data_IF_558200040633
#
_entry.id   IF_558200040633
#
_cell.length_a   1.000
_cell.length_b   1.000
_cell.length_c   1.000
_cell.angle_alpha   90.00
_cell.angle_beta   90.00
_cell.angle_gamma   90.00
#
_symmetry.space_group_name_H-M   'P 1'
#
loop_
_entity.id
_entity.type
_entity.pdbx_description
1 polymer ?
#
# COMPACT_ATOMS: atom_id res chain seq x y z
N UNK A 1 -12.31 14.30 22.01
CA UNK A 1 -13.36 13.65 21.13
C UNK A 1 -13.11 13.79 19.75
N UNK A 2 -13.11 12.69 18.58
CA UNK A 2 -12.93 12.92 17.50
C UNK A 2 -14.15 13.36 17.04
N UNK A 3 -14.31 13.99 15.48
CA UNK A 3 -15.54 13.97 14.99
C UNK A 3 -15.49 13.34 13.85
N UNK A 4 -16.73 13.18 12.90
CA UNK A 4 -17.35 12.03 12.36
C UNK A 4 -17.23 12.97 11.18
N UNK A 5 -16.54 12.93 9.55
CA UNK A 5 -16.84 13.20 8.29
C UNK A 5 -17.50 12.71 7.73
N UNK A 6 -18.74 12.57 6.58
CA UNK A 6 -19.13 12.24 5.93
C UNK A 6 -18.73 13.03 4.31
N UNK A 7 -18.70 12.22 3.56
CA UNK A 7 -18.90 12.38 2.18
C UNK A 7 -20.51 12.58 1.57
N UNK A 8 -20.62 12.38 0.34
CA UNK A 8 -21.46 12.61 -0.65
C UNK A 8 -21.61 11.24 -1.41
N UNK A 9 -22.52 11.31 -2.90
CA UNK A 9 -22.18 10.40 -3.20
C UNK A 9 -21.13 10.49 -5.18
N UNK A 10 -20.69 11.50 -4.61
CA UNK A 10 -19.82 12.22 -5.46
C UNK A 10 -18.33 11.89 -5.04
N UNK A 11 -17.01 12.34 -5.53
CA UNK A 11 -15.33 12.59 -5.37
C UNK A 11 -15.46 13.52 -4.33
N UNK A 12 -15.16 13.11 -3.22
CA UNK A 12 -14.88 13.96 -1.77
C UNK A 12 -13.86 14.16 -1.45
N UNK A 13 -13.07 14.85 -0.57
CA UNK A 13 -11.61 14.69 -0.14
C UNK A 13 -12.24 15.08 1.10
N UNK A 14 -12.10 13.76 1.95
CA UNK A 14 -12.19 14.17 4.02
C UNK A 14 -11.36 14.39 4.48
N UNK A 15 -10.86 15.80 4.89
CA UNK A 15 -9.81 16.00 5.56
C UNK A 15 -10.04 15.60 7.05
N UNK A 16 -8.96 15.15 7.85
CA UNK A 16 -8.65 15.33 9.17
C UNK A 16 -8.59 16.89 9.43
N UNK A 17 -9.05 17.42 10.10
CA UNK A 17 -8.66 18.93 9.90
C UNK A 17 -7.23 19.35 11.30
N UNK A 18 -7.18 18.28 12.10
CA UNK A 18 -7.14 18.52 13.55
C UNK A 18 -5.21 17.69 13.17
N UNK A 19 -4.60 18.69 13.30
CA UNK A 19 -3.33 18.19 13.78
C UNK A 19 -2.56 19.13 14.99
N UNK A 20 -2.50 19.05 16.08
CA UNK A 20 -3.12 17.11 16.58
C UNK A 20 -4.87 17.47 17.72
N UNK A 21 -5.72 16.84 17.86
CA UNK A 21 -6.41 16.08 18.87
C UNK A 21 -7.50 15.43 18.39
N UNK A 22 -7.57 13.89 17.56
CA UNK A 22 -9.34 13.65 17.48
C UNK A 22 -8.45 11.95 16.93
N UNK A 23 -9.66 11.46 17.16
CA UNK A 23 -9.47 9.98 16.46
C UNK A 23 -10.40 10.23 15.72
N UNK A 24 -10.51 10.20 14.68
CA UNK A 24 -11.77 11.03 13.73
C UNK A 24 -12.12 9.67 12.68
N UNK A 25 -13.78 9.23 12.73
CA UNK A 25 -14.49 8.76 11.70
C UNK A 25 -14.19 9.17 10.29
N UNK A 26 -13.82 9.09 9.53
CA UNK A 26 -14.21 9.28 8.14
C UNK A 26 -15.05 8.37 7.18
N UNK A 27 -16.04 8.75 6.08
CA UNK A 27 -16.58 7.64 5.64
C UNK A 27 -17.41 8.52 4.29
N UNK A 28 -16.55 8.20 3.10
CA UNK A 28 -16.33 8.72 1.52
C UNK A 28 -17.92 8.83 1.34
N UNK A 29 -18.41 7.36 1.33
CA UNK A 29 -19.82 7.22 0.78
C UNK A 29 -19.89 7.02 -0.42
N UNK A 30 -20.50 6.97 -1.49
CA UNK A 30 -20.22 7.05 -2.90
C UNK A 30 -19.20 7.93 -3.62
N UNK A 31 -18.57 7.07 -4.69
CA UNK A 31 -17.62 8.16 -5.54
C UNK A 31 -16.13 7.54 -5.51
N UNK A 32 -14.83 8.42 -5.93
CA UNK A 32 -13.57 8.22 -5.33
C UNK A 32 -13.03 8.61 -4.75
N UNK A 33 -13.13 8.23 -3.27
CA UNK A 33 -12.64 9.39 -2.11
C UNK A 33 -11.56 9.50 -1.96
N UNK A 34 -11.30 10.54 -1.26
CA UNK A 34 -9.64 10.73 -0.76
C UNK A 34 -9.70 11.28 0.88
N UNK A 35 -9.06 10.07 1.37
CA UNK A 35 -9.18 10.27 2.56
C UNK A 35 -7.68 11.08 3.34
N UNK A 36 -7.59 12.65 4.24
CA UNK A 36 -6.47 12.38 4.57
C UNK A 36 -6.05 12.06 5.91
N UNK A 37 -5.72 11.16 6.67
CA UNK A 37 -5.38 10.82 8.10
C UNK A 37 -4.35 11.28 8.93
N UNK A 38 -4.83 11.32 9.78
CA UNK A 38 -4.17 11.42 11.15
C UNK A 38 -3.36 9.94 12.26
N UNK A 39 -3.07 10.15 13.07
CA UNK A 39 -3.11 9.65 14.06
C UNK A 39 -4.07 9.18 14.67
N UNK A 40 -4.74 7.77 14.87
CA UNK A 40 -6.06 7.37 15.46
C UNK A 40 -7.28 7.49 14.74
N UNK A 41 -7.43 7.81 13.08
CA UNK A 41 -8.66 7.97 12.42
C UNK A 41 -8.37 6.81 12.34
N UNK A 42 -10.35 6.22 11.66
CA UNK A 42 -10.61 5.30 11.12
C UNK A 42 -11.47 5.84 9.78
N UNK A 43 -10.92 5.06 8.90
CA UNK A 43 -11.54 4.75 7.58
C UNK A 43 -12.78 4.08 6.85
N UNK A 44 -14.01 4.40 6.95
CA UNK A 44 -15.15 3.41 6.70
C UNK A 44 -15.30 3.48 5.56
N UNK A 45 -15.34 2.60 4.36
CA UNK A 45 -15.43 1.74 3.24
C UNK A 45 -16.69 0.84 3.10
N UNK A 46 -17.78 0.76 1.93
CA UNK A 46 -18.55 -0.43 1.99
C UNK A 46 -18.28 -0.54 0.45
N UNK A 47 -18.22 -1.95 0.31
CA UNK A 47 -18.11 -2.84 -0.84
C UNK A 47 -18.95 -1.95 -2.07
N UNK A 48 -17.67 -1.41 -3.05
CA UNK A 48 -18.57 -0.98 -4.17
C UNK A 48 -18.92 0.38 -4.57
N UNK A 49 -18.36 1.25 -3.34
CA UNK A 49 -18.43 2.62 -3.45
C UNK A 49 -17.42 3.23 -4.28
N UNK A 50 -16.82 2.53 -4.56
CA UNK A 50 -15.57 3.36 -5.18
C UNK A 50 -14.33 2.67 -5.97
N UNK A 51 -13.24 3.54 -6.25
CA UNK A 51 -11.51 3.01 -5.46
C UNK A 51 -11.20 4.38 -5.43
N UNK A 52 -11.20 4.03 -4.10
CA UNK A 52 -10.57 5.11 -2.67
C UNK A 52 -9.12 4.92 -2.81
N UNK A 53 -9.14 6.11 -2.04
CA UNK A 53 -7.40 6.94 -1.60
C UNK A 53 -7.36 7.06 -0.24
N UNK A 54 -6.35 6.64 0.61
CA UNK A 54 -5.74 7.01 1.86
C UNK A 54 -4.55 8.09 1.48
N UNK A 55 -4.40 9.30 2.07
CA UNK A 55 -2.98 9.89 2.13
C UNK A 55 -2.57 10.03 3.54
N UNK A 56 -1.50 9.05 3.42
CA UNK A 56 -1.15 9.16 5.17
C UNK A 56 -0.07 10.09 5.31
N UNK A 57 0.51 10.26 6.48
CA UNK A 57 1.96 10.56 6.92
C UNK A 57 2.26 10.07 7.82
N UNK A 58 1.31 8.52 8.12
CA UNK A 58 2.28 8.21 9.49
C UNK A 58 2.01 6.55 8.67
N UNK A 59 2.50 5.59 9.76
CA UNK A 59 2.35 4.37 9.51
C UNK A 59 0.88 4.00 9.26
N UNK A 60 0.63 3.13 8.51
CA UNK A 60 -0.84 3.09 7.89
C UNK A 60 -1.01 1.77 7.66
N UNK A 61 -1.97 0.90 7.65
CA UNK A 61 -2.98 -0.15 6.86
C UNK A 61 -4.20 0.21 6.57
N UNK A 62 -4.46 -0.37 5.31
CA UNK A 62 -5.34 0.00 4.98
C UNK A 62 -6.64 -0.73 5.43
N UNK A 63 -8.12 0.16 5.77
CA UNK A 63 -8.87 -0.81 5.65
C UNK A 63 -9.43 -1.38 4.42
N UNK A 64 -10.26 -2.52 4.77
CA UNK A 64 -11.03 -3.10 3.78
C UNK A 64 -12.20 -1.69 3.04
N UNK A 65 -11.84 -2.53 1.81
CA UNK A 65 -12.65 -1.83 0.43
C UNK A 65 -12.03 -0.58 -0.04
N UNK A 66 -10.49 -0.36 0.59
CA UNK A 66 -9.76 1.00 0.01
C UNK A 66 -8.78 0.17 -0.48
N UNK A 67 -8.79 0.70 -2.29
CA UNK A 67 -7.86 0.50 -3.21
C UNK A 67 -6.24 1.20 -3.10
N UNK A 68 -6.27 2.59 -2.80
CA UNK A 68 -5.19 2.97 -2.75
C UNK A 68 -4.81 3.61 -1.37
N UNK A 69 -3.14 3.17 -1.34
CA UNK A 69 -2.43 3.80 0.16
C UNK A 69 -1.37 4.98 -0.51
N UNK A 70 -0.88 6.37 -0.36
CA UNK A 70 0.02 6.43 -0.69
C UNK A 70 0.84 7.56 0.65
N UNK A 71 1.54 7.00 1.13
CA UNK A 71 2.77 7.81 2.20
C UNK A 71 3.22 9.22 1.49
N UNK A 72 2.93 10.04 2.51
CA UNK A 72 3.90 11.35 2.46
C UNK A 72 4.83 11.29 3.47
N UNK A 73 5.12 12.65 3.71
CA UNK A 73 6.18 12.85 5.47
C UNK A 73 7.01 12.93 5.10
N UNK A 74 8.28 13.15 6.29
CA UNK A 74 9.99 12.81 5.97
C UNK A 74 10.26 11.59 6.66
N UNK A 75 9.27 10.76 7.50
CA UNK A 75 9.88 9.78 8.51
C UNK A 75 10.02 8.79 7.51
N UNK A 76 10.54 7.37 8.21
CA UNK A 76 10.28 6.13 7.29
C UNK A 76 8.85 5.85 8.11
N UNK A 77 8.36 5.70 6.78
CA UNK A 77 7.01 5.12 6.88
C UNK A 77 6.72 3.67 6.44
N UNK A 78 5.81 3.20 7.23
CA UNK A 78 5.02 1.93 6.38
C UNK A 78 3.71 1.80 6.30
N UNK A 79 3.82 0.77 5.16
CA UNK A 79 2.37 0.93 4.40
C UNK A 79 2.22 -0.53 4.28
N UNK A 80 0.80 -1.06 4.64
CA UNK A 80 -0.18 -2.12 4.92
C UNK A 80 -1.30 -2.07 3.95
N UNK A 81 -1.14 -3.05 3.09
CA UNK A 81 -2.26 -3.41 2.40
C UNK A 81 -3.70 -4.29 2.81
N UNK A 82 -4.73 -4.43 2.40
CA UNK A 82 -5.76 -5.74 2.63
C UNK A 82 -6.12 -6.89 1.81
N UNK A 83 -7.31 -7.29 1.67
CA UNK A 83 -6.86 -9.04 0.76
C UNK A 83 -7.50 -8.30 -0.54
N UNK A 84 -7.50 -7.22 -0.95
CA UNK A 84 -8.35 -6.64 -2.41
C UNK A 84 -6.53 -6.24 -2.77
N UNK A 85 -7.07 -6.18 -4.80
CA UNK A 85 -6.34 -5.50 -5.34
C UNK A 85 -5.19 -4.33 -5.26
N UNK A 86 -4.52 -4.07 -4.19
CA UNK A 86 -3.76 -2.40 -3.70
C UNK A 86 -3.27 -1.90 -4.34
N UNK A 87 -2.78 -0.59 -4.49
CA UNK A 87 -2.02 0.30 -5.13
C UNK A 87 -1.25 0.86 -3.94
N UNK A 88 0.02 0.57 -3.31
CA UNK A 88 0.61 0.75 -2.14
C UNK A 88 1.86 1.49 -3.26
N UNK A 89 2.17 3.32 -2.81
CA UNK A 89 2.90 3.87 -2.70
C UNK A 89 3.69 4.67 -1.83
N UNK A 90 4.89 4.30 -1.53
CA UNK A 90 6.33 4.84 -0.47
C UNK A 90 6.73 6.10 -0.98
N UNK A 91 6.80 6.73 0.15
CA UNK A 91 7.56 8.00 0.47
C UNK A 91 9.19 7.86 -0.20
N UNK A 92 10.02 9.39 -0.09
CA UNK A 92 11.07 9.28 -0.29
C UNK A 92 12.14 8.86 0.63
N UNK A 93 11.74 7.70 1.82
CA UNK A 93 12.56 7.26 3.11
C UNK A 93 12.20 5.88 2.75
N UNK A 94 13.39 5.32 3.43
CA UNK A 94 13.14 3.93 3.97
C UNK A 94 11.71 3.41 4.47
N UNK A 95 11.11 2.82 3.21
CA UNK A 95 9.82 2.25 3.39
C UNK A 95 9.57 0.50 3.53
N UNK A 96 8.27 0.01 4.75
CA UNK A 96 8.23 -1.33 4.03
C UNK A 96 6.59 -1.48 3.79
N UNK A 97 6.91 -1.68 2.30
CA UNK A 97 5.34 -2.09 2.07
C UNK A 97 4.83 -3.50 1.80
N UNK A 98 3.71 -3.80 2.72
CA UNK A 98 3.00 -5.02 2.48
C UNK A 98 1.84 -5.07 2.01
N UNK A 99 1.71 -5.72 0.78
CA UNK A 99 0.45 -5.86 -0.32
C UNK A 99 -0.36 -6.72 0.35
N UNK A 100 -0.15 -7.72 1.44
CA UNK A 100 -0.83 -8.71 1.91
C UNK A 100 -1.40 -9.46 0.62
N UNK A 101 -2.64 -10.25 0.60
CA UNK A 101 -3.60 -10.54 -0.42
C UNK A 101 -4.05 -9.72 -1.73
N UNK A 102 -3.93 -10.74 -3.18
CA UNK A 102 -4.80 -10.24 -3.95
C UNK A 102 -3.24 -9.10 -4.98
N UNK A 103 -4.25 -9.11 -6.45
CA UNK A 103 -3.41 -8.84 -7.29
C UNK A 103 -2.64 -6.93 -7.15
N UNK A 104 -1.61 -6.82 -6.19
CA UNK A 104 -0.95 -5.59 -5.73
C UNK A 104 -0.17 -5.00 -6.99
N UNK A 105 -0.23 -3.86 -6.82
CA UNK A 105 0.96 -3.15 -6.88
C UNK A 105 1.61 -2.23 -5.90
N UNK A 106 3.28 -2.09 -5.80
CA UNK A 106 3.01 -1.77 -4.86
C UNK A 106 5.02 -0.67 -5.48
N UNK A 107 5.05 0.58 -5.14
CA UNK A 107 6.22 1.40 -5.39
C UNK A 107 6.91 2.03 -4.58
N UNK A 108 7.87 1.72 -3.99
CA UNK A 108 8.85 1.97 -3.14
C UNK A 108 8.78 3.50 -2.76
N UNK A 109 9.76 4.28 -4.38
CA UNK A 109 9.78 5.28 -3.93
C UNK A 109 11.65 5.62 -4.40
N UNK A 110 12.03 6.60 -3.49
CA UNK A 110 13.37 6.90 -3.05
C UNK A 110 13.66 6.18 -1.54
N UNK A 111 14.12 5.48 -1.63
CA UNK A 111 14.45 4.92 -0.16
C UNK A 111 15.73 3.38 -0.20
N UNK A 112 15.43 3.06 1.04
CA UNK A 112 15.78 1.48 0.64
C UNK A 112 14.62 0.58 1.02
N UNK A 113 14.09 -0.09 0.73
CA UNK A 113 12.29 -0.53 0.66
C UNK A 113 13.09 -1.76 0.80
N UNK A 114 11.65 -2.46 1.53
CA UNK A 114 11.09 -3.62 1.69
C UNK A 114 10.03 -3.65 0.83
N UNK A 115 9.75 -4.58 -0.32
CA UNK A 115 8.37 -4.37 -0.78
C UNK A 115 7.91 -6.47 -0.63
N UNK A 116 7.01 -6.07 0.54
CA UNK A 116 6.48 -7.63 0.57
C UNK A 116 5.29 -7.98 0.03
N UNK A 117 4.96 -9.40 -0.53
CA UNK A 117 4.43 -10.45 -1.37
C UNK A 117 3.68 -11.12 -0.77
N UNK A 118 2.90 -12.36 -0.28
CA UNK A 118 2.67 -13.15 -0.15
C UNK A 118 2.27 -14.42 -1.19
N UNK A 119 1.87 -13.66 -2.30
CA UNK A 119 1.79 -14.56 -3.67
C UNK A 119 2.56 -13.28 -4.67
N UNK A 120 2.48 -14.56 -5.77
CA UNK A 120 2.93 -14.20 -7.47
C UNK A 120 1.83 -14.01 -8.22
N UNK A 121 0.47 -13.59 -7.87
CA UNK A 121 -0.35 -12.55 -8.23
C UNK A 121 -0.20 -11.29 -8.39
N UNK A 122 0.94 -10.63 -8.06
CA UNK A 122 1.63 -8.88 -7.90
C UNK A 122 1.31 -8.87 -9.35
N UNK A 123 0.97 -7.40 -9.54
CA UNK A 123 0.80 -6.67 -11.35
C UNK A 123 2.54 -5.87 -11.20
N UNK A 124 2.35 -5.64 -9.81
CA UNK A 124 4.18 -4.41 -10.54
C UNK A 124 4.30 -4.59 -8.85
N UNK A 125 5.90 -4.87 -8.85
CA UNK A 125 7.00 -4.04 -7.77
C UNK A 125 7.87 -3.73 -8.49
N UNK A 126 7.99 -2.27 -8.05
CA UNK A 126 8.93 -1.38 -8.05
C UNK A 126 9.71 -0.72 -6.92
N UNK A 127 11.10 -0.96 -6.85
CA UNK A 127 11.62 -0.50 -5.50
C UNK A 127 11.73 0.92 -5.80
N UNK A 128 11.93 1.43 -7.19
CA UNK A 128 12.65 3.19 -7.33
C UNK A 128 13.89 2.81 -7.08
N UNK A 129 14.36 4.31 -6.60
CA UNK A 129 15.70 4.80 -6.30
C UNK A 129 16.43 4.07 -4.43
N UNK A 130 17.28 3.24 -4.95
CA UNK A 130 18.00 3.22 -3.58
C UNK A 130 18.54 1.27 -3.42
N UNK A 131 18.77 0.60 -2.70
CA UNK A 131 18.63 -0.68 -2.18
C UNK A 131 17.37 -1.12 -2.11
N UNK A 132 16.88 -1.68 -2.55
CA UNK A 132 15.51 -2.11 -2.71
C UNK A 132 15.81 -3.77 -2.49
N UNK A 133 14.26 -4.37 -1.83
CA UNK A 133 14.21 -5.62 -1.41
C UNK A 133 13.05 -6.59 -1.80
N UNK A 134 12.53 -7.31 -2.76
CA UNK A 134 11.70 -8.13 -2.59
C UNK A 134 11.25 -9.10 -1.70
N UNK A 135 10.71 -9.15 -0.70
CA UNK A 135 10.69 -10.19 0.27
C UNK A 135 9.42 -11.10 0.09
N UNK A 136 9.26 -12.22 -0.29
CA UNK A 136 8.15 -13.46 -0.30
C UNK A 136 8.39 -13.47 0.82
N UNK A 137 6.47 -13.56 1.07
CA UNK A 137 6.29 -14.04 2.79
C UNK A 137 5.71 -15.35 2.72
N UNK A 138 4.81 -15.37 1.66
CA UNK A 138 4.45 -16.87 1.07
C UNK A 138 5.37 -18.35 1.45
N UNK A 139 4.92 -19.55 1.22
CA UNK A 139 5.94 -20.06 1.00
C UNK A 139 5.31 -21.54 -0.39
N UNK A 140 6.61 -22.16 -0.19
CA UNK A 140 6.22 -23.31 -1.56
C UNK A 140 5.98 -21.90 -2.69
N UNK A 141 6.10 -20.87 -3.30
CA UNK A 141 6.42 -20.13 -4.07
C UNK A 141 7.25 -20.71 -5.26
N UNK A 142 7.20 -20.72 -6.56
CA UNK A 142 7.70 -20.72 -7.36
C UNK A 142 8.43 -19.25 -7.98
N UNK A 143 9.35 -18.87 -8.35
CA UNK A 143 9.63 -16.95 -8.73
C UNK A 143 10.53 -17.84 -10.11
N UNK A 144 9.70 -17.78 -11.35
CA UNK A 144 10.45 -17.79 -12.51
C UNK A 144 10.61 -16.36 -13.16
N UNK A 145 11.72 -15.57 -13.07
CA UNK A 145 12.16 -14.44 -13.47
C UNK A 145 11.50 -14.24 -14.91
N UNK A 146 11.72 -15.14 -15.78
CA UNK A 146 11.21 -14.94 -17.62
C UNK A 146 9.64 -14.32 -17.69
N UNK A 147 8.74 -15.29 -16.31
CA UNK A 147 7.22 -14.73 -16.44
C UNK A 147 7.24 -13.51 -15.48
N UNK A 148 8.15 -12.87 -14.91
CA UNK A 148 8.21 -11.54 -13.87
C UNK A 148 8.85 -10.77 -14.35
N UNK A 149 9.56 -10.95 -16.16
CA UNK A 149 10.56 -10.05 -16.58
C UNK A 149 9.46 -8.37 -16.58
N UNK A 150 9.60 -7.29 -16.65
CA UNK A 150 9.02 -6.21 -16.31
C UNK A 150 8.16 -5.98 -15.29
N UNK A 151 7.25 -6.88 -14.60
CA UNK A 151 6.53 -6.47 -13.60
C UNK A 151 7.63 -6.16 -12.07
N UNK A 152 8.57 -6.84 -12.51
CA UNK A 152 9.98 -6.16 -11.27
C UNK A 152 10.64 -5.28 -12.08
N UNK A 153 10.73 -4.44 -11.19
CA UNK A 153 11.68 -3.34 -11.56
C UNK A 153 12.19 -2.42 -10.44
N UNK A 154 13.84 -2.39 -10.61
CA UNK A 154 14.80 -1.45 -9.43
C UNK A 154 14.74 -2.37 -8.61
N UNK A 155 15.53 -3.49 -8.03
CA UNK A 155 15.14 -4.50 -7.15
C UNK A 155 16.62 -4.83 -7.24
N UNK A 156 17.33 -4.54 -6.26
CA UNK A 156 18.82 -5.36 -6.33
C UNK A 156 18.73 -6.65 -4.88
N UNK A 157 17.56 -6.86 -4.38
CA UNK A 157 17.81 -8.18 -3.88
C UNK A 157 16.49 -8.73 -3.52
N UNK A 158 16.35 -10.11 -3.86
CA UNK A 158 15.18 -10.85 -3.04
C UNK A 158 15.43 -12.11 -2.19
N UNK A 159 14.66 -12.07 -1.40
CA UNK A 159 14.27 -12.81 -0.60
C UNK A 159 13.12 -13.71 -0.59
N UNK A 160 13.90 -14.77 -0.86
CA UNK A 160 12.89 -16.18 -1.39
C UNK A 160 12.41 -16.51 0.37
N UNK A 161 13.27 -17.23 1.32
CA UNK A 161 13.11 -17.72 2.55
C UNK A 161 12.50 -19.12 2.11
N UNK A 162 11.54 -19.86 2.48
CA UNK A 162 11.04 -21.71 1.76
C UNK A 162 10.51 -21.68 0.34
N UNK A 163 11.19 -20.78 -0.57
CA UNK A 163 10.22 -20.57 -1.69
C UNK A 163 12.10 -20.75 -2.35
N UNK A 164 11.36 -21.13 -3.61
CA UNK A 164 12.13 -21.45 -4.93
C UNK A 164 12.21 -20.29 -6.16
N UNK A 165 13.29 -19.89 -6.28
CA UNK A 165 13.91 -19.19 -7.70
C UNK A 165 14.55 -20.19 -8.73
N UNK A 166 13.92 -20.07 -9.80
CA UNK A 166 13.63 -20.71 -11.02
C UNK A 166 14.56 -19.70 -11.91
N UNK A 167 15.62 -19.37 -12.36
CA UNK A 167 16.29 -19.16 -14.11
C UNK A 167 16.13 -19.45 -14.86
N UNK A 168 15.38 -19.26 -15.99
CA UNK A 168 15.26 -19.90 -17.10
C UNK A 168 16.73 -20.24 -18.03
N UNK A 169 16.70 -22.03 -18.59
CA UNK A 169 18.18 -22.35 -18.76
C UNK A 169 18.67 -21.12 -19.75
#
# INVERSE_FOLDING_TARGET
>A
MGARYTGTSGNDTLPSPDQPAGADTLAGGKGNDTYLISLGDVVIENPGEGIDQVLAAINYTLPANVEILRLGGAANLNGTGNGAANLIVGNAKANVLDGKGGADTLLGGDGSDVLKVPGLDFVRIDGGKGVDTLELTGKGLSLDLADYAGKLQNLEIIRLGANTLTLAP
#
